data_IF_724390343050
#
_entry.id   IF_724390343050
#
_cell.length_a   1.000
_cell.length_b   1.000
_cell.length_c   1.000
_cell.angle_alpha   90.00
_cell.angle_beta   90.00
_cell.angle_gamma   90.00
#
_symmetry.space_group_name_H-M   'P 1'
#
loop_
_entity.id
_entity.type
_entity.pdbx_description
1 polymer ?
#
# COMPACT_ATOMS: atom_id res chain seq x y z
N UNK A 1 -15.45 1.15 15.12
CA UNK A 1 -14.08 1.97 14.92
C UNK A 1 -13.70 1.43 13.17
N UNK A 2 -13.12 -0.24 13.41
CA UNK A 2 -12.78 -0.98 12.27
C UNK A 2 -13.02 -0.07 10.77
N UNK A 3 -14.30 0.70 10.74
CA UNK A 3 -14.47 0.72 9.47
C UNK A 3 -14.08 2.32 9.37
N UNK A 4 -13.38 3.06 10.12
CA UNK A 4 -12.69 4.27 10.12
C UNK A 4 -11.10 3.99 10.19
N UNK A 5 -11.03 2.64 10.92
CA UNK A 5 -9.55 2.33 10.64
C UNK A 5 -9.18 2.02 9.10
N UNK A 6 -10.28 1.37 8.61
CA UNK A 6 -9.99 0.87 7.34
C UNK A 6 -10.27 2.05 5.79
N UNK A 7 -11.05 3.18 6.39
CA UNK A 7 -10.99 4.61 5.70
C UNK A 7 -9.68 4.75 5.88
N UNK A 8 -9.41 5.27 6.77
CA UNK A 8 -8.13 6.14 7.06
C UNK A 8 -6.78 5.32 6.40
N UNK A 9 -6.59 3.67 6.82
CA UNK A 9 -5.93 3.35 5.99
C UNK A 9 -5.65 3.15 4.85
N UNK A 10 -6.71 3.25 4.11
CA UNK A 10 -7.19 3.40 2.68
C UNK A 10 -6.60 4.64 2.18
N UNK A 11 -6.72 6.21 2.91
CA UNK A 11 -6.29 7.71 2.71
C UNK A 11 -5.12 7.68 2.66
N UNK A 12 -4.49 7.32 3.70
CA UNK A 12 -2.82 7.09 3.95
C UNK A 12 -2.13 6.17 2.98
N UNK A 13 -2.74 5.20 2.13
CA UNK A 13 -2.42 4.05 1.13
C UNK A 13 -2.33 4.90 -0.28
N UNK A 14 -3.20 5.63 -0.45
CA UNK A 14 -3.44 6.63 -1.55
C UNK A 14 -2.49 7.60 -1.35
N UNK A 15 -2.19 8.51 -0.70
CA UNK A 15 -1.31 9.60 -0.26
C UNK A 15 0.41 8.98 -0.34
N UNK A 16 0.46 7.85 0.09
CA UNK A 16 1.67 7.28 0.08
C UNK A 16 1.96 6.65 -1.59
N UNK A 17 0.65 6.49 -2.09
CA UNK A 17 0.95 6.22 -3.41
C UNK A 17 0.98 7.56 -4.43
N UNK A 18 0.47 8.48 -4.09
CA UNK A 18 0.68 9.59 -4.77
C UNK A 18 2.32 10.59 -4.65
N UNK A 19 2.86 10.52 -3.46
CA UNK A 19 3.77 10.54 -2.80
C UNK A 19 5.39 9.78 -3.47
N UNK A 20 5.08 8.54 -3.61
CA UNK A 20 5.98 7.67 -4.24
C UNK A 20 6.10 7.99 -5.76
N UNK A 21 4.60 8.19 -6.10
CA UNK A 21 4.82 8.42 -7.76
C UNK A 21 5.35 10.19 -8.12
N UNK A 22 5.75 10.75 -7.27
CA UNK A 22 6.33 12.32 -7.39
C UNK A 22 7.92 11.73 -7.45
N UNK A 23 8.14 11.03 -7.20
CA UNK A 23 9.75 10.79 -6.68
C UNK A 23 10.03 10.21 -7.88
N UNK A 24 9.30 9.95 -8.98
CA UNK A 24 10.02 9.26 -10.29
C UNK A 24 11.06 10.05 -10.89
N UNK A 25 10.70 11.00 -10.73
CA UNK A 25 11.87 12.15 -11.20
C UNK A 25 13.49 11.88 -10.91
N UNK A 26 13.69 11.37 -8.94
CA UNK A 26 14.45 11.33 -7.96
C UNK A 26 15.12 10.10 -8.72
N UNK A 27 13.81 9.15 -8.91
CA UNK A 27 14.75 7.62 -9.17
C UNK A 27 15.30 7.66 -10.68
N UNK A 28 14.41 8.29 -11.70
CA UNK A 28 15.36 8.68 -12.93
C UNK A 28 16.73 9.18 -12.42
N UNK A 29 16.80 10.35 -12.15
CA UNK A 29 18.27 10.93 -12.19
C UNK A 29 19.22 10.11 -11.56
N UNK A 30 18.96 9.32 -10.41
CA UNK A 30 19.63 8.30 -9.62
C UNK A 30 20.05 7.19 -10.40
N UNK A 31 19.24 6.89 -11.22
CA UNK A 31 19.87 5.67 -12.18
C UNK A 31 20.40 6.21 -13.51
N UNK A 32 20.40 7.40 -13.75
CA UNK A 32 21.28 8.04 -14.83
C UNK A 32 22.54 7.90 -13.80
N UNK A 33 22.42 8.91 -13.09
CA UNK A 33 24.10 8.92 -12.31
C UNK A 33 24.67 7.49 -11.87
N UNK A 34 24.16 6.26 -11.83
CA UNK A 34 24.45 5.02 -11.60
C UNK A 34 24.93 4.44 -12.78
N UNK A 35 24.57 5.08 -14.08
CA UNK A 35 24.88 4.73 -15.75
C UNK A 35 24.16 3.56 -15.91
N UNK A 36 23.20 3.54 -15.45
CA UNK A 36 22.18 2.46 -16.08
C UNK A 36 21.50 3.15 -17.50
N UNK A 37 21.71 2.15 -18.23
CA UNK A 37 20.94 3.26 -19.64
C UNK A 37 20.07 1.54 -19.79
N UNK A 38 19.06 2.38 -21.25
CA UNK A 38 18.47 1.40 -22.00
C UNK A 38 17.10 0.86 -21.33
N UNK A 39 17.02 -0.32 -21.76
CA UNK A 39 16.15 -1.28 -21.13
C UNK A 39 15.77 -1.51 -19.88
N UNK A 40 17.14 -1.78 -19.00
CA UNK A 40 17.02 -1.64 -17.41
C UNK A 40 16.36 -0.13 -16.73
N UNK A 41 17.29 1.18 -17.15
CA UNK A 41 16.36 2.23 -16.39
C UNK A 41 15.19 2.31 -16.89
N UNK A 42 13.99 1.76 -18.28
CA UNK A 42 12.47 2.03 -18.23
C UNK A 42 12.35 1.14 -17.64
N UNK A 43 12.56 -0.47 -17.24
CA UNK A 43 12.48 -1.26 -16.57
C UNK A 43 12.30 -0.66 -15.24
N UNK A 44 12.73 0.31 -14.44
CA UNK A 44 13.34 0.61 -12.97
C UNK A 44 12.38 1.58 -12.81
N UNK A 45 12.03 2.91 -14.29
CA UNK A 45 11.35 3.97 -14.03
C UNK A 45 10.16 2.93 -13.92
N UNK A 46 9.45 2.24 -14.73
CA UNK A 46 7.87 1.40 -15.05
C UNK A 46 7.53 0.53 -13.88
N UNK A 47 8.44 -0.03 -13.01
CA UNK A 47 8.39 -0.23 -11.86
C UNK A 47 7.92 0.46 -10.52
N UNK A 48 8.62 1.43 -10.92
CA UNK A 48 8.32 2.46 -9.78
C UNK A 48 6.71 3.21 -10.35
N UNK A 49 6.39 3.03 -11.42
CA UNK A 49 4.56 3.63 -11.48
C UNK A 49 4.46 2.75 -11.67
N UNK A 50 4.24 1.31 -11.97
CA UNK A 50 3.25 0.30 -10.83
C UNK A 50 3.36 0.36 -9.99
N UNK A 51 4.17 0.36 -9.14
CA UNK A 51 4.17 0.32 -7.51
C UNK A 51 3.21 1.65 -7.08
N UNK A 52 3.13 2.74 -7.73
CA UNK A 52 2.37 4.36 -7.50
C UNK A 52 1.38 3.79 -7.84
N UNK A 53 1.12 3.04 -8.86
CA UNK A 53 -0.91 2.45 -9.10
C UNK A 53 -1.36 1.45 -8.16
N UNK A 54 0.05 0.47 -7.57
CA UNK A 54 -0.68 -0.54 -6.73
C UNK A 54 -1.00 0.45 -5.30
N UNK A 55 -0.36 1.60 -5.12
CA UNK A 55 -0.76 1.66 -4.08
C UNK A 55 -2.17 2.68 -3.88
N UNK A 56 -2.46 2.99 -4.79
CA UNK A 56 -4.17 3.78 -5.10
C UNK A 56 -4.93 3.25 -5.66
N UNK A 57 -4.79 1.38 -6.00
CA UNK A 57 -5.30 0.51 -6.11
C UNK A 57 -5.78 0.17 -4.86
N UNK A 58 -4.90 -0.31 -3.99
CA UNK A 58 -4.99 -0.75 -2.53
C UNK A 58 -5.91 0.75 -2.15
N UNK A 59 -5.35 1.39 -2.05
CA UNK A 59 -5.58 2.70 -1.15
C UNK A 59 -7.55 2.58 -1.45
N UNK A 60 -7.89 2.60 -2.72
CA UNK A 60 -9.12 3.03 -3.10
C UNK A 60 -10.29 1.83 -2.64
N UNK A 61 -10.02 0.44 -3.02
CA UNK A 61 -10.25 -1.00 -2.17
C UNK A 61 -10.27 -0.70 -0.51
N UNK A 62 -9.27 -0.19 0.26
CA UNK A 62 -9.71 0.01 1.43
C UNK A 62 -10.69 0.90 1.99
N UNK A 63 -10.39 2.29 1.41
CA UNK A 63 -11.78 3.22 1.27
C UNK A 63 -12.97 2.41 0.77
N UNK A 64 -13.16 1.86 0.04
CA UNK A 64 -14.78 1.45 -1.04
C UNK A 64 -15.28 0.09 0.17
N UNK A 65 -14.33 -0.61 0.36
CA UNK A 65 -14.64 -1.16 1.88
C UNK A 65 -15.11 -0.47 3.16
N UNK A 66 -14.50 0.54 3.62
CA UNK A 66 -14.82 0.89 4.86
C UNK A 66 -15.63 2.04 5.14
N UNK A 67 -16.13 1.89 3.62
CA UNK A 67 -17.39 2.61 3.66
C UNK A 67 -18.67 1.76 3.49
N UNK A 68 -18.35 0.70 2.74
CA UNK A 68 -19.46 -0.60 2.87
C UNK A 68 -19.29 -1.17 3.88
N UNK A 69 -18.28 -1.03 4.74
CA UNK A 69 -18.62 -1.68 6.46
C UNK A 69 -19.51 -0.73 7.51
N UNK A 70 -19.22 0.91 7.24
CA UNK A 70 -19.99 2.34 7.67
C UNK A 70 -21.68 1.54 7.60
N UNK A 71 -21.95 1.16 6.10
CA UNK A 71 -23.56 0.55 5.90
C UNK A 71 -24.13 -0.82 6.13
N UNK A 72 -22.96 -1.61 6.98
CA UNK A 72 -23.23 -3.10 7.49
C UNK A 72 -23.25 -4.10 6.42
N UNK A 73 -22.44 -3.84 5.15
CA UNK A 73 -22.05 -4.66 4.15
C UNK A 73 -20.59 -4.96 3.93
N UNK A 74 -20.43 -5.98 4.63
CA UNK A 74 -19.25 -6.93 5.01
C UNK A 74 -18.39 -7.36 3.57
N UNK A 75 -19.22 -7.56 2.46
CA UNK A 75 -18.61 -8.20 1.32
C UNK A 75 -17.43 -8.00 0.64
N UNK A 76 -17.20 -7.00 0.61
CA UNK A 76 -15.49 -6.16 0.41
C UNK A 76 -14.07 -6.86 1.71
N UNK A 77 -14.66 -6.96 2.87
CA UNK A 77 -13.63 -7.29 3.31
C UNK A 77 -12.08 -8.12 3.00
N UNK A 78 -13.11 -9.09 2.36
CA UNK A 78 -11.80 -10.52 1.24
C UNK A 78 -11.10 -9.63 0.72
N UNK A 79 -11.66 -8.66 -0.26
CA UNK A 79 -10.81 -8.16 -1.13
C UNK A 79 -9.55 -6.98 0.14
N UNK A 80 -10.02 -6.34 0.58
CA UNK A 80 -9.74 -5.54 1.79
C UNK A 80 -8.54 -6.34 2.42
N UNK A 81 -8.51 -7.81 2.59
CA UNK A 81 -7.60 -8.33 3.62
C UNK A 81 -6.79 -8.96 2.70
N UNK A 82 -6.95 -9.20 0.74
CA UNK A 82 -5.70 -9.31 0.14
C UNK A 82 -4.88 -7.96 -0.06
N UNK A 83 -5.55 -6.86 0.07
CA UNK A 83 -4.48 -5.74 -0.28
C UNK A 83 -3.96 -5.45 0.93
N UNK A 84 -4.46 -5.85 2.00
CA UNK A 84 -3.68 -5.71 3.48
C UNK A 84 -2.40 -6.45 3.70
N UNK A 85 -2.96 -7.79 2.95
CA UNK A 85 -1.79 -8.76 3.01
C UNK A 85 -0.15 -8.06 2.44
N UNK A 86 -1.35 -7.88 1.23
CA UNK A 86 0.15 -7.83 -0.16
C UNK A 86 0.62 -6.12 0.48
N UNK A 87 0.22 -5.08 1.76
CA UNK A 87 0.99 -4.22 1.27
C UNK A 87 1.86 -4.46 3.03
N UNK A 88 1.27 -5.82 3.68
CA UNK A 88 2.19 -6.18 5.10
C UNK A 88 2.84 -6.55 4.39
N UNK A 89 3.05 -7.80 3.81
CA UNK A 89 4.13 -9.15 3.09
C UNK A 89 4.99 -8.03 2.12
N UNK A 90 4.67 -7.38 1.22
CA UNK A 90 5.62 -6.43 0.54
C UNK A 90 6.52 -5.70 1.83
N UNK A 91 5.92 -4.88 2.34
CA UNK A 91 6.76 -3.97 2.82
C UNK A 91 7.22 -4.75 4.30
N UNK A 92 7.00 -5.95 4.59
CA UNK A 92 7.93 -6.62 5.74
C UNK A 92 9.46 -7.00 5.00
N UNK A 93 8.85 -8.06 3.68
CA UNK A 93 9.79 -8.27 2.57
C UNK A 93 10.87 -7.53 2.32
N UNK A 94 10.52 -6.07 2.20
CA UNK A 94 11.43 -5.20 1.67
C UNK A 94 12.77 -4.39 2.86
N UNK A 95 11.62 -4.66 3.98
CA UNK A 95 12.42 -4.16 5.25
C UNK A 95 13.56 -5.33 5.38
N UNK A 96 13.45 -6.54 5.21
CA UNK A 96 13.95 -7.74 5.65
C UNK A 96 15.15 -7.91 4.74
N UNK A 97 15.18 -7.72 2.83
CA UNK A 97 16.15 -7.75 2.31
C UNK A 97 16.68 -6.30 2.09
N UNK A 98 16.05 -4.73 1.97
CA UNK A 98 17.17 -3.90 2.06
C UNK A 98 17.25 -3.03 3.29
N UNK A 99 16.92 -3.40 4.34
CA UNK A 99 17.34 -2.86 5.72
C UNK A 99 16.10 -1.88 5.98
N UNK A 100 16.22 -1.67 7.37
CA UNK A 100 15.45 -0.48 7.75
C UNK A 100 15.06 0.84 7.27
N UNK A 101 13.91 1.33 6.65
CA UNK A 101 13.84 2.23 6.23
C UNK A 101 12.13 2.84 6.09
N UNK A 102 11.75 4.19 6.33
CA UNK A 102 10.54 4.77 6.70
C UNK A 102 9.65 4.31 5.97
N UNK A 103 9.88 4.44 4.33
CA UNK A 103 8.51 4.11 3.57
C UNK A 103 8.53 2.83 3.27
N UNK A 104 8.88 1.89 3.91
CA UNK A 104 8.61 0.54 4.14
C UNK A 104 8.10 0.65 5.13
N UNK A 105 8.42 0.77 6.78
CA UNK A 105 7.84 1.18 7.91
C UNK A 105 5.98 2.21 7.60
N UNK A 106 6.08 2.80 7.07
CA UNK A 106 4.77 3.78 6.75
C UNK A 106 4.19 2.84 6.13
N UNK A 107 4.21 1.81 5.08
CA UNK A 107 3.42 1.03 4.22
C UNK A 107 3.40 -0.71 5.13
N UNK A 108 3.78 -1.28 6.09
CA UNK A 108 3.85 -1.96 6.82
C UNK A 108 2.48 -1.20 7.62
N UNK A 109 2.89 -0.55 8.71
CA UNK A 109 1.73 -0.12 9.55
C UNK A 109 0.53 0.19 8.75
N UNK A 110 0.28 1.02 7.56
CA UNK A 110 -1.14 0.75 6.97
C UNK A 110 -1.60 -0.25 6.99
N UNK A 111 -0.68 -1.23 6.17
CA UNK A 111 -1.36 -2.72 6.13
C UNK A 111 -1.65 -3.68 7.57
N UNK A 112 -0.61 -3.45 8.50
CA UNK A 112 -1.15 -3.88 9.55
C UNK A 112 -2.86 -3.31 10.18
N UNK A 113 -2.73 -2.49 10.39
CA UNK A 113 -4.02 -1.53 10.73
C UNK A 113 -5.15 -2.29 9.86
N UNK A 114 -5.11 -2.15 8.26
CA UNK A 114 -6.04 -2.12 7.50
C UNK A 114 -6.59 -3.75 7.89
N UNK A 115 -5.05 -4.86 8.03
CA UNK A 115 -5.82 -6.50 8.31
C UNK A 115 -6.40 -6.47 9.74
N UNK A 116 -5.96 -5.72 10.48
CA UNK A 116 -6.88 -6.01 11.67
C UNK A 116 -7.98 -5.34 12.14
N UNK A 117 -8.08 -4.38 10.93
CA UNK A 117 -9.86 -3.99 10.46
C UNK A 117 -10.37 -5.14 9.75
N UNK A 118 -9.79 -5.47 9.34
CA UNK A 118 -10.71 -7.10 8.59
C UNK A 118 -10.73 -8.35 9.07
N UNK A 119 -10.58 -8.50 10.83
CA UNK A 119 -10.67 -9.42 11.74
C UNK A 119 -12.09 -9.15 12.12
N UNK A 120 -12.89 -10.27 12.22
CA UNK A 120 -14.02 -10.54 12.99
C UNK A 120 -14.27 -9.80 14.42
N UNK A 121 -15.63 -9.24 14.58
CA UNK A 121 -15.71 -8.82 15.90
C UNK A 121 -15.62 -9.68 17.00
N UNK A 122 -14.93 -9.58 18.07
CA UNK A 122 -14.97 -11.04 19.33
C UNK A 122 -16.47 -11.15 19.78
N UNK A 123 -17.61 -9.99 19.12
CA UNK A 123 -18.76 -10.66 20.34
C UNK A 123 -19.99 -11.19 19.39
N UNK A 124 -18.90 -12.11 18.48
CA UNK A 124 -20.39 -13.10 17.57
C UNK A 124 -19.87 -14.71 18.33
N UNK A 125 -19.43 -15.05 18.79
CA UNK A 125 -19.19 -16.10 19.78
C UNK A 125 -19.93 -16.43 20.81
#
# INVERSE_FOLDING_TARGET
MKSILMIVSGVLCVAGGLLHGSGLRVVHGEVAKANVTGDLANIVDLAWVFMSMGFLTFGAILITCGLQMRKRNYRGKMFAGWAAGCLTLFSAGAMIRFGFNFHFLYFLIVGVVAAFACLPDQKTA
#
